data_IF_605603672651
#
_entry.id   IF_605603672651
#
_cell.length_a   1.000
_cell.length_b   1.000
_cell.length_c   1.000
_cell.angle_alpha   90.00
_cell.angle_beta   90.00
_cell.angle_gamma   90.00
#
_symmetry.space_group_name_H-M   'P 1'
#
loop_
_entity.id
_entity.type
_entity.pdbx_description
1 polymer ?
#
# COMPACT_ATOMS: atom_id res chain seq x y z
N UNK A 1 70.68 -50.37 67.84
CA UNK A 1 71.53 -49.15 68.22
C UNK A 1 71.14 -48.20 67.51
N UNK A 2 70.59 -46.64 68.05
CA UNK A 2 70.90 -45.90 68.20
C UNK A 2 70.58 -44.61 67.19
N UNK A 3 70.03 -43.88 66.74
CA UNK A 3 69.26 -42.54 67.66
C UNK A 3 68.30 -41.63 67.22
N UNK A 4 67.71 -41.43 68.20
CA UNK A 4 66.77 -40.28 68.16
C UNK A 4 66.94 -38.97 67.41
N UNK A 5 66.52 -38.34 66.61
CA UNK A 5 66.47 -37.16 66.52
C UNK A 5 65.11 -36.01 66.29
N UNK A 6 64.69 -35.53 67.55
CA UNK A 6 63.92 -34.53 67.32
C UNK A 6 63.76 -33.69 66.68
N UNK A 7 63.04 -33.18 65.67
CA UNK A 7 62.69 -31.53 64.94
C UNK A 7 61.42 -31.00 65.54
N UNK A 8 61.53 -30.17 66.00
CA UNK A 8 60.21 -29.49 66.58
C UNK A 8 60.07 -28.50 65.11
N UNK A 9 58.67 -28.65 65.45
CA UNK A 9 57.59 -27.44 64.52
C UNK A 9 57.94 -26.14 64.36
N UNK A 10 56.84 -26.13 63.12
CA UNK A 10 56.63 -24.46 62.87
C UNK A 10 54.96 -24.65 61.90
N UNK A 11 54.04 -24.65 63.01
CA UNK A 11 52.84 -24.52 62.46
C UNK A 11 53.05 -22.92 61.76
N UNK A 12 52.60 -22.80 60.33
CA UNK A 12 52.31 -21.90 59.40
C UNK A 12 50.88 -22.04 59.37
N UNK A 13 50.39 -20.85 60.12
CA UNK A 13 48.67 -20.86 60.00
C UNK A 13 48.80 -19.46 58.89
N UNK A 14 48.53 -20.60 57.07
CA UNK A 14 48.18 -19.56 56.30
C UNK A 14 46.74 -19.06 56.46
N UNK A 15 46.51 -17.79 56.47
CA UNK A 15 44.90 -17.45 56.92
C UNK A 15 44.69 -16.79 55.29
N UNK A 16 44.09 -18.01 54.61
CA UNK A 16 43.23 -17.78 53.48
C UNK A 16 42.15 -16.58 53.27
N UNK A 17 42.41 -15.38 52.71
CA UNK A 17 41.37 -14.19 52.93
C UNK A 17 40.60 -14.36 51.59
N UNK A 18 39.31 -15.16 51.87
CA UNK A 18 38.58 -15.53 50.95
C UNK A 18 37.95 -14.22 50.37
N UNK A 19 38.65 -13.13 49.61
CA UNK A 19 37.82 -11.73 48.87
C UNK A 19 36.37 -12.83 48.50
N UNK A 20 35.19 -12.70 49.04
CA UNK A 20 33.75 -11.74 48.68
C UNK A 20 34.05 -11.44 47.14
N UNK A 21 34.05 -11.45 46.75
CA UNK A 21 33.61 -10.47 45.17
C UNK A 21 32.12 -10.44 44.99
N UNK A 22 31.22 -10.04 45.42
CA UNK A 22 30.11 -9.76 45.21
C UNK A 22 30.09 -10.02 44.04
N UNK A 23 29.59 -11.03 43.25
CA UNK A 23 28.71 -11.52 41.99
C UNK A 23 27.18 -10.57 42.14
N UNK A 24 27.63 -9.28 41.53
CA UNK A 24 26.80 -8.40 41.34
C UNK A 24 26.41 -9.24 40.02
N UNK A 25 25.42 -10.46 40.07
CA UNK A 25 24.35 -10.92 39.00
C UNK A 25 23.71 -9.73 38.36
N UNK A 26 24.52 -9.51 36.87
CA UNK A 26 23.54 -8.45 36.28
C UNK A 26 22.20 -9.23 36.13
N UNK A 27 21.12 -9.11 36.92
CA UNK A 27 20.37 -9.92 36.28
C UNK A 27 19.65 -9.12 34.60
N UNK A 28 19.79 -10.31 33.89
CA UNK A 28 19.43 -9.59 32.85
C UNK A 28 18.11 -9.02 32.25
N UNK A 29 17.72 -8.01 33.38
CA UNK A 29 16.39 -7.25 32.74
C UNK A 29 15.65 -7.26 31.57
N UNK A 30 14.45 -8.62 31.50
CA UNK A 30 13.82 -8.71 30.78
C UNK A 30 13.54 -8.06 29.93
N UNK A 31 13.74 -7.85 28.36
CA UNK A 31 13.65 -6.82 27.05
C UNK A 31 12.17 -6.63 27.24
N UNK A 32 11.95 -4.99 27.05
CA UNK A 32 10.67 -4.68 26.94
C UNK A 32 10.38 -5.11 25.02
N UNK A 33 8.76 -4.95 25.15
CA UNK A 33 8.27 -5.73 23.98
C UNK A 33 7.24 -4.51 23.14
N UNK A 34 7.54 -4.82 22.27
CA UNK A 34 6.30 -4.19 21.52
C UNK A 34 5.94 -4.59 20.49
N UNK A 35 4.75 -4.76 20.04
CA UNK A 35 3.79 -5.65 18.42
C UNK A 35 3.39 -4.51 17.46
N UNK A 36 3.79 -4.79 16.52
CA UNK A 36 2.52 -3.98 15.49
C UNK A 36 2.26 -5.00 14.64
N UNK A 37 1.26 -4.70 14.44
CA UNK A 37 0.42 -4.79 13.06
C UNK A 37 -0.14 -3.72 12.18
N UNK A 38 -0.25 -4.43 10.58
CA UNK A 38 0.13 -3.75 9.22
C UNK A 38 0.36 -4.46 8.31
N UNK A 39 0.19 -3.66 6.93
CA UNK A 39 0.40 -3.99 5.83
C UNK A 39 1.62 -3.96 5.08
N UNK A 40 2.46 -2.60 6.05
CA UNK A 40 3.73 -2.27 5.25
C UNK A 40 5.02 -3.67 5.09
N UNK A 41 5.44 -2.71 4.03
CA UNK A 41 6.86 -3.67 3.16
C UNK A 41 7.59 -4.09 4.34
N UNK A 42 8.08 -5.47 3.73
CA UNK A 42 9.33 -6.00 4.73
C UNK A 42 10.35 -4.97 4.45
N UNK A 43 10.83 -4.32 3.45
CA UNK A 43 12.33 -3.29 4.04
C UNK A 43 12.29 -2.14 4.70
N UNK A 44 10.65 -1.25 4.67
CA UNK A 44 10.38 -0.61 6.06
C UNK A 44 10.01 -1.22 7.67
N UNK A 45 9.21 -2.80 7.50
CA UNK A 45 9.56 -3.20 8.68
C UNK A 45 10.58 -3.68 9.75
N UNK A 46 11.90 -3.90 8.46
CA UNK A 46 13.27 -4.00 8.67
C UNK A 46 14.09 -2.98 8.83
N UNK A 47 13.71 -1.77 8.67
CA UNK A 47 14.14 -0.48 8.89
C UNK A 47 13.89 0.10 9.90
N UNK A 48 12.56 -0.04 10.21
CA UNK A 48 12.42 0.47 11.70
C UNK A 48 12.39 -0.20 12.48
N UNK A 49 12.38 -1.76 12.57
CA UNK A 49 13.33 -2.33 13.88
C UNK A 49 14.48 -2.31 14.27
N UNK A 50 15.24 -2.16 13.38
CA UNK A 50 16.77 -2.15 13.56
C UNK A 50 16.87 -0.50 13.80
N UNK A 51 16.53 0.12 13.26
CA UNK A 51 16.32 1.81 14.17
C UNK A 51 15.64 2.24 14.92
N UNK A 52 15.25 1.43 15.45
CA UNK A 52 14.23 1.56 16.72
C UNK A 52 15.29 0.73 18.04
N UNK A 53 15.79 -0.67 17.59
CA UNK A 53 16.05 -1.07 18.76
C UNK A 53 17.67 -0.82 18.94
N UNK A 54 18.38 0.23 17.99
CA UNK A 54 19.43 1.08 18.29
C UNK A 54 19.03 2.30 18.93
N UNK A 55 17.57 2.82 19.01
CA UNK A 55 17.56 4.08 19.60
C UNK A 55 17.09 3.49 21.14
N UNK A 56 16.06 2.61 21.05
CA UNK A 56 15.70 2.39 22.36
C UNK A 56 17.32 1.74 23.52
N UNK A 57 18.00 0.97 23.13
CA UNK A 57 19.21 0.63 23.48
C UNK A 57 20.03 1.63 23.86
N UNK A 58 20.46 2.77 22.75
CA UNK A 58 20.96 4.06 23.30
C UNK A 58 20.44 4.91 24.13
N UNK A 59 19.24 4.96 23.75
CA UNK A 59 18.63 6.12 25.09
C UNK A 59 17.77 5.75 26.39
N UNK A 60 17.73 4.43 26.41
CA UNK A 60 16.96 3.55 27.48
C UNK A 60 18.32 2.52 28.32
N UNK A 61 19.50 1.97 27.63
CA UNK A 61 20.51 1.25 28.06
C UNK A 61 19.76 -0.35 27.90
N UNK A 62 18.53 -0.50 27.37
CA UNK A 62 17.59 -1.43 27.36
C UNK A 62 17.48 -2.58 26.14
N UNK A 63 17.05 -3.71 25.76
CA UNK A 63 16.87 -4.14 24.90
C UNK A 63 15.24 -3.90 24.31
N UNK A 64 14.53 -3.98 23.22
CA UNK A 64 13.10 -4.08 22.80
C UNK A 64 13.35 -5.70 21.70
N UNK A 65 12.23 -5.78 22.14
CA UNK A 65 11.60 -7.23 21.27
C UNK A 65 10.62 -6.78 20.54
N UNK A 66 10.47 -6.70 19.12
CA UNK A 66 9.68 -6.26 18.18
C UNK A 66 8.78 -7.50 17.70
N UNK A 67 7.79 -7.60 17.33
CA UNK A 67 6.51 -8.87 16.77
C UNK A 67 6.21 -7.79 15.81
N UNK A 68 6.24 -8.45 14.31
CA UNK A 68 5.40 -7.84 13.46
C UNK A 68 4.39 -8.87 12.81
N UNK A 69 3.19 -8.29 12.99
CA UNK A 69 2.08 -9.32 12.50
C UNK A 69 1.53 -8.94 11.18
N UNK A 70 1.86 -9.65 9.88
CA UNK A 70 1.49 -8.87 8.72
C UNK A 70 0.75 -9.93 7.82
N UNK A 71 -0.52 -9.68 8.21
CA UNK A 71 -1.65 -11.21 7.80
C UNK A 71 -1.94 -10.81 5.89
N UNK A 72 -2.09 -9.50 5.44
CA UNK A 72 -2.13 -9.44 4.38
C UNK A 72 -2.28 -8.10 4.32
N UNK A 73 -2.86 -7.51 3.09
CA UNK A 73 -3.59 -5.69 2.35
C UNK A 73 -4.07 -5.19 3.83
N UNK A 74 -4.72 -3.85 3.71
CA UNK A 74 -4.88 -2.90 4.43
C UNK A 74 -6.65 -3.56 4.49
N UNK A 75 -7.37 -4.72 4.36
CA UNK A 75 -8.79 -5.06 4.58
C UNK A 75 -8.40 -6.02 5.58
N UNK A 76 -7.60 -6.72 5.25
CA UNK A 76 -6.85 -8.26 6.06
C UNK A 76 -6.69 -7.70 7.55
N UNK A 77 -5.73 -6.32 7.66
CA UNK A 77 -5.10 -5.96 8.46
C UNK A 77 -6.51 -5.77 9.44
N UNK A 78 -7.12 -4.82 9.22
CA UNK A 78 -8.43 -4.37 9.75
C UNK A 78 -9.07 -5.34 10.36
N UNK A 79 -9.50 -6.04 9.93
CA UNK A 79 -10.69 -7.83 9.99
C UNK A 79 -9.69 -8.27 11.11
N UNK A 80 -8.24 -8.63 10.73
CA UNK A 80 -7.32 -8.88 12.20
C UNK A 80 -7.50 -7.93 13.78
N UNK A 81 -7.66 -6.65 13.44
CA UNK A 81 -7.86 -5.95 14.61
C UNK A 81 -9.29 -5.92 14.86
N UNK A 82 -9.79 -6.13 14.44
CA UNK A 82 -11.41 -6.38 14.56
C UNK A 82 -11.52 -8.02 15.26
N UNK A 83 -11.07 -8.77 14.97
CA UNK A 83 -11.13 -10.32 15.52
C UNK A 83 -10.75 -10.71 16.45
N UNK A 84 -10.00 -9.56 17.07
CA UNK A 84 -8.79 -9.23 18.47
C UNK A 84 -10.48 -9.17 19.30
N UNK A 85 -11.28 -8.24 19.28
CA UNK A 85 -12.72 -7.93 19.83
C UNK A 85 -11.95 -7.06 21.31
N UNK A 86 -11.21 -6.02 20.77
CA UNK A 86 -10.47 -5.37 21.70
C UNK A 86 -8.89 -5.52 22.50
N UNK A 87 -8.98 -7.30 22.41
CA UNK A 87 -7.38 -7.70 23.37
C UNK A 87 -6.62 -8.09 22.09
N UNK A 88 -6.01 -6.89 21.88
CA UNK A 88 -5.16 -7.19 21.04
C UNK A 88 -3.84 -7.29 21.18
N UNK A 89 -2.96 -8.65 20.19
CA UNK A 89 -1.46 -9.30 20.67
C UNK A 89 -0.72 -8.32 20.01
N UNK A 90 -0.94 -7.21 19.73
CA UNK A 90 0.06 -5.86 19.38
C UNK A 90 -0.62 -4.76 20.11
N UNK A 91 0.33 -3.62 19.01
CA UNK A 91 0.41 -2.43 20.41
C UNK A 91 0.42 -1.07 19.29
N UNK A 92 0.62 -1.17 17.93
CA UNK A 92 0.57 -0.24 17.09
C UNK A 92 -0.18 -0.91 15.64
N UNK A 93 -1.64 -0.06 15.50
CA UNK A 93 -1.82 -0.86 14.05
C UNK A 93 -0.85 0.21 13.04
N UNK A 94 0.39 0.06 12.36
CA UNK A 94 1.13 0.16 11.65
C UNK A 94 0.97 0.27 10.10
N UNK A 95 1.02 1.55 9.17
CA UNK A 95 0.27 1.31 8.11
C UNK A 95 -0.76 1.82 8.13
N UNK A 96 -1.22 1.21 6.28
CA UNK A 96 -2.44 1.53 6.19
C UNK A 96 -2.84 2.96 5.78
N UNK A 97 -3.87 3.29 4.72
CA UNK A 97 -4.59 4.84 4.76
C UNK A 97 -5.40 5.37 5.47
N UNK A 98 -5.87 6.84 5.40
CA UNK A 98 -6.99 6.90 6.17
C UNK A 98 -7.86 6.18 6.47
N UNK A 99 -8.63 6.24 5.46
CA UNK A 99 -10.06 5.35 5.92
C UNK A 99 -9.97 4.38 7.01
N UNK A 100 -8.98 3.19 6.57
CA UNK A 100 -8.61 2.00 7.04
C UNK A 100 -8.54 2.62 8.83
N UNK A 101 -7.53 3.52 9.18
CA UNK A 101 -7.80 3.95 10.63
C UNK A 101 -9.25 4.78 11.01
N UNK A 102 -9.96 5.50 10.00
CA UNK A 102 -11.61 5.62 9.76
C UNK A 102 -12.53 5.33 10.87
N UNK A 103 -12.35 3.49 9.72
CA UNK A 103 -12.94 2.55 10.35
C UNK A 103 -12.89 1.56 11.37
N UNK A 104 -11.92 1.87 12.31
CA UNK A 104 -10.84 1.38 13.26
C UNK A 104 -11.00 2.20 14.45
N UNK A 105 -11.50 3.61 14.34
CA UNK A 105 -11.28 4.46 15.53
C UNK A 105 -13.52 4.78 15.47
N UNK A 106 -13.96 4.71 14.51
CA UNK A 106 -15.53 4.80 14.48
C UNK A 106 -15.84 3.41 15.47
N UNK A 107 -15.24 2.28 15.20
CA UNK A 107 -15.30 0.72 16.00
C UNK A 107 -14.48 0.77 17.34
N UNK A 108 -14.03 2.03 17.91
CA UNK A 108 -13.46 2.19 19.48
C UNK A 108 -12.06 1.49 19.55
N UNK A 109 -11.02 0.98 18.06
CA UNK A 109 -10.58 -0.18 18.37
C UNK A 109 -8.81 0.66 18.70
N UNK A 110 -8.66 1.91 18.45
CA UNK A 110 -7.71 2.78 18.67
C UNK A 110 -8.38 3.65 19.38
N UNK A 111 -6.94 4.27 20.62
CA UNK A 111 -7.12 5.58 21.06
C UNK A 111 -6.33 6.63 20.53
N UNK A 112 -6.92 7.69 20.95
CA UNK A 112 -6.26 8.82 20.75
C UNK A 112 -4.66 8.85 21.42
N UNK A 113 -3.31 9.24 20.72
CA UNK A 113 -2.42 9.45 21.51
C UNK A 113 -1.76 11.13 20.33
N UNK A 114 -1.18 11.97 21.04
CA UNK A 114 -0.55 12.90 20.18
C UNK A 114 1.13 12.60 20.87
N UNK A 115 1.97 12.44 19.16
CA UNK A 115 3.15 11.91 19.46
C UNK A 115 3.54 13.63 19.54
N UNK A 116 5.24 12.92 20.57
CA UNK A 116 6.06 14.14 20.06
C UNK A 116 6.18 15.01 18.62
N UNK A 117 6.55 16.13 18.55
CA UNK A 117 6.81 16.14 16.59
C UNK A 117 5.36 16.38 15.63
N UNK A 118 4.32 15.60 16.73
CA UNK A 118 3.33 15.67 15.60
C UNK A 118 2.90 17.02 14.94
N UNK A 119 3.50 18.32 15.44
CA UNK A 119 3.04 19.75 14.67
C UNK A 119 3.54 19.53 13.38
N UNK A 120 4.84 19.22 13.26
CA UNK A 120 5.90 18.75 12.15
C UNK A 120 5.15 17.94 10.78
N UNK A 121 4.00 16.87 11.17
CA UNK A 121 3.09 16.47 9.71
C UNK A 121 2.13 17.48 9.80
N UNK A 122 1.67 17.93 8.28
CA UNK A 122 0.64 18.93 8.04
C UNK A 122 -0.63 18.41 8.55
N UNK A 123 -1.32 19.19 8.75
CA UNK A 123 -2.94 18.90 8.90
C UNK A 123 -3.91 18.09 7.50
N UNK A 124 -3.57 18.71 6.90
CA UNK A 124 -4.45 18.35 5.61
C UNK A 124 -3.05 19.03 4.08
N UNK A 125 -3.58 18.42 3.31
CA UNK A 125 -2.74 18.43 1.83
C UNK A 125 -3.68 18.17 0.72
N UNK A 126 -4.21 19.45 -0.35
CA UNK A 126 -4.67 19.23 -1.53
C UNK A 126 -6.25 18.50 -0.81
N UNK A 127 -6.46 18.55 0.35
CA UNK A 127 -8.20 18.55 0.80
C UNK A 127 -8.47 17.43 1.08
N UNK A 128 -7.12 16.70 1.14
CA UNK A 128 -6.71 15.23 2.20
C UNK A 128 -6.18 15.40 3.67
N UNK A 129 -7.08 15.07 4.22
CA UNK A 129 -6.87 14.77 5.76
C UNK A 129 -5.30 13.90 6.14
N UNK A 130 -4.33 14.67 6.70
CA UNK A 130 -2.95 13.91 6.78
C UNK A 130 -3.25 13.38 8.25
N UNK A 131 -3.95 13.68 9.02
CA UNK A 131 -3.86 13.31 10.28
C UNK A 131 -5.07 13.72 11.22
N UNK A 132 -5.45 12.72 12.39
CA UNK A 132 -6.95 12.78 13.12
C UNK A 132 -6.86 14.26 13.92
N UNK A 133 -7.41 15.34 13.71
CA UNK A 133 -7.00 16.44 15.19
C UNK A 133 -7.60 15.74 16.44
N UNK A 134 -8.52 14.51 16.71
CA UNK A 134 -8.04 14.35 17.88
C UNK A 134 -7.23 13.04 18.28
N UNK A 135 -6.07 13.20 17.43
CA UNK A 135 -4.72 12.35 17.70
C UNK A 135 -4.95 10.69 17.73
N UNK A 136 -6.20 10.57 17.09
CA UNK A 136 -6.21 8.59 16.78
C UNK A 136 -5.66 8.35 15.52
N UNK A 137 -5.22 8.63 14.85
CA UNK A 137 -3.82 8.79 13.49
C UNK A 137 -3.07 9.63 13.37
N UNK A 138 -2.01 9.52 12.75
CA UNK A 138 -0.93 10.42 12.39
C UNK A 138 0.10 9.30 11.14
N UNK A 139 0.03 10.37 9.65
CA UNK A 139 0.18 10.01 8.60
C UNK A 139 1.97 9.47 9.10
N UNK A 140 2.37 8.43 8.64
CA UNK A 140 4.04 8.90 9.25
C UNK A 140 4.99 8.89 7.89
N UNK A 141 3.78 7.94 6.69
CA UNK A 141 4.73 8.24 5.33
C UNK A 141 3.93 8.43 4.44
N UNK A 142 3.93 9.63 4.08
CA UNK A 142 2.80 9.50 2.16
C UNK A 142 3.20 9.57 1.22
N UNK A 143 2.15 9.16 0.31
CA UNK A 143 2.29 8.82 -1.25
C UNK A 143 1.22 8.69 -2.10
N UNK A 144 1.29 8.45 -2.99
CA UNK A 144 0.62 9.42 -4.13
C UNK A 144 -0.09 7.57 -5.21
N UNK A 145 -1.16 7.32 -5.50
CA UNK A 145 -1.65 6.21 -6.58
C UNK A 145 -0.75 6.82 -7.27
N UNK A 146 0.06 5.66 -7.99
CA UNK A 146 0.09 6.08 -9.22
C UNK A 146 -0.15 4.31 -9.92
N UNK A 147 0.44 4.37 -11.50
CA UNK A 147 0.02 3.43 -12.54
C UNK A 147 2.19 3.08 -12.47
N UNK A 148 2.86 1.60 -12.59
CA UNK A 148 3.79 1.20 -13.09
C UNK A 148 3.97 0.70 -14.01
N UNK A 149 5.37 1.37 -14.87
CA UNK A 149 4.89 0.37 -16.35
C UNK A 149 6.12 0.37 -16.85
N UNK A 150 6.88 -0.94 -16.85
CA UNK A 150 8.41 -1.19 -17.69
C UNK A 150 8.32 -1.04 -19.38
N UNK A 151 8.92 -0.30 -18.99
CA UNK A 151 9.86 1.04 -20.45
C UNK A 151 10.23 0.15 -21.71
N UNK A 152 10.94 -0.92 -21.22
CA UNK A 152 11.82 -2.21 -22.34
C UNK A 152 10.83 -2.72 -22.58
N UNK A 153 9.70 -3.16 -22.24
CA UNK A 153 8.17 -4.16 -22.23
C UNK A 153 7.53 -3.23 -23.24
N UNK A 154 7.04 -2.52 -23.09
CA UNK A 154 6.41 -1.31 -24.07
C UNK A 154 7.17 -1.18 -25.20
N UNK A 155 8.23 -0.45 -25.10
CA UNK A 155 8.80 -0.41 -26.25
C UNK A 155 9.11 -1.67 -27.62
N UNK A 156 9.25 -2.49 -26.64
CA UNK A 156 8.86 -3.63 -27.57
C UNK A 156 7.49 -4.59 -28.17
N UNK A 157 6.82 -3.87 -27.03
CA UNK A 157 5.58 -4.48 -28.04
C UNK A 157 5.13 -3.23 -28.73
N UNK A 158 5.92 -2.18 -28.72
CA UNK A 158 5.27 -0.63 -29.54
C UNK A 158 3.98 0.46 -28.84
N UNK A 159 4.17 -0.24 -27.99
CA UNK A 159 3.04 0.36 -26.90
C UNK A 159 3.25 1.70 -26.57
N UNK A 160 2.39 2.78 -26.42
CA UNK A 160 2.86 4.48 -25.54
C UNK A 160 2.37 4.03 -24.11
N UNK A 161 3.53 4.12 -23.37
CA UNK A 161 2.99 4.50 -21.76
C UNK A 161 1.55 5.13 -21.84
N UNK A 162 0.34 4.54 -21.05
CA UNK A 162 -0.74 5.13 -20.75
C UNK A 162 -0.60 6.35 -19.96
N UNK A 163 -1.48 7.35 -20.56
CA UNK A 163 -1.10 8.79 -19.45
C UNK A 163 -2.35 8.97 -18.65
N UNK A 164 -3.26 8.75 -18.75
CA UNK A 164 -4.98 8.70 -17.89
C UNK A 164 -5.20 7.69 -18.07
N UNK A 165 -6.13 7.37 -16.93
CA UNK A 165 -7.49 6.73 -16.80
C UNK A 165 -7.96 5.77 -17.87
N UNK A 166 -8.39 6.56 -18.69
CA UNK A 166 -8.88 6.39 -20.04
C UNK A 166 -8.39 5.23 -21.24
N UNK A 167 -7.05 5.69 -21.08
CA UNK A 167 -6.02 5.42 -21.15
C UNK A 167 -5.62 3.57 -21.01
N UNK A 168 -5.85 3.21 -19.87
CA UNK A 168 -5.99 2.34 -19.32
C UNK A 168 -6.81 1.27 -20.15
N UNK A 169 -8.07 1.84 -20.49
CA UNK A 169 -8.92 0.67 -20.61
C UNK A 169 -9.26 0.78 -22.29
N UNK A 170 -7.93 1.28 -22.71
CA UNK A 170 -8.21 1.28 -24.73
C UNK A 170 -7.73 -0.13 -24.67
N UNK A 171 -8.16 -0.80 -25.66
CA UNK A 171 -8.01 -2.56 -26.36
C UNK A 171 -6.48 -3.07 -26.87
N UNK A 172 -5.58 -1.43 -27.11
CA UNK A 172 -3.86 -1.43 -27.26
C UNK A 172 -3.78 -1.98 -26.10
N UNK A 173 -4.16 -2.12 -25.00
CA UNK A 173 -3.60 -2.78 -23.62
C UNK A 173 -4.01 -4.20 -23.50
N UNK A 174 -4.90 -4.39 -24.19
CA UNK A 174 -5.50 -5.88 -23.80
C UNK A 174 -4.43 -7.16 -23.47
N UNK A 175 -4.46 -7.87 -22.38
CA UNK A 175 -3.13 -8.69 -21.68
C UNK A 175 -1.92 -7.95 -21.38
N UNK A 176 -1.86 -6.73 -21.47
CA UNK A 176 -0.34 -5.76 -20.93
C UNK A 176 -0.85 -4.74 -19.58
N UNK A 177 -1.88 -5.08 -19.19
CA UNK A 177 -2.44 -4.49 -17.86
C UNK A 177 -2.50 -5.93 -16.41
N UNK A 178 -2.48 -5.50 -15.40
CA UNK A 178 -2.07 -6.03 -14.15
C UNK A 178 -2.68 -5.08 -13.23
N UNK A 179 -2.93 -5.64 -12.24
CA UNK A 179 -3.72 -5.41 -11.19
C UNK A 179 -4.18 -6.20 -10.10
N UNK A 180 -4.54 -6.08 -8.86
CA UNK A 180 -4.94 -7.43 -7.17
C UNK A 180 -6.30 -6.88 -6.92
N UNK A 181 -6.80 -7.42 -6.34
CA UNK A 181 -8.26 -7.86 -5.99
C UNK A 181 -8.13 -6.41 -4.68
N UNK A 182 -9.40 -5.54 -4.69
CA UNK A 182 -9.22 -4.30 -3.72
C UNK A 182 -8.95 -5.09 -2.26
N UNK A 183 -9.78 -5.76 -1.95
CA UNK A 183 -9.78 -6.69 -0.57
C UNK A 183 -8.18 -7.12 -0.29
N UNK A 184 -7.50 -7.37 -1.40
CA UNK A 184 -6.14 -8.13 -1.03
C UNK A 184 -4.90 -6.65 -1.18
N UNK A 185 -5.49 -5.40 -1.23
CA UNK A 185 -4.51 -4.63 -1.41
C UNK A 185 -5.92 -2.70 -1.26
N UNK A 186 -5.04 -2.37 -0.42
CA UNK A 186 -5.66 -1.09 -0.04
C UNK A 186 -5.63 -0.07 -1.19
N UNK A 187 -4.61 -0.41 -1.76
CA UNK A 187 -4.15 0.27 -3.26
C UNK A 187 -5.14 0.33 -3.93
N UNK A 188 -5.26 -0.86 -4.15
CA UNK A 188 -6.72 -1.10 -4.93
C UNK A 188 -8.08 -0.22 -4.99
N UNK A 189 -8.43 -0.64 -3.49
CA UNK A 189 -9.27 -0.06 -3.22
C UNK A 189 -9.72 1.00 -3.21
N UNK A 190 -8.52 2.62 -2.92
CA UNK A 190 -8.46 3.58 -2.82
C UNK A 190 -8.84 4.03 -4.01
N UNK A 191 -7.94 2.88 -5.19
CA UNK A 191 -8.21 3.50 -6.82
C UNK A 191 -9.45 3.48 -6.98
N UNK A 192 -10.24 2.25 -6.65
CA UNK A 192 -12.16 2.16 -6.92
C UNK A 192 -12.36 3.54 -6.51
N UNK A 193 -11.93 3.61 -4.99
CA UNK A 193 -12.83 5.07 -4.82
C UNK A 193 -12.25 6.51 -5.46
N UNK A 194 -10.84 6.56 -5.96
CA UNK A 194 -10.39 7.53 -7.09
C UNK A 194 -11.35 7.53 -7.81
N UNK A 195 -11.67 6.56 -8.66
CA UNK A 195 -12.59 6.58 -10.04
C UNK A 195 -13.68 6.79 -9.38
N UNK A 196 -13.98 6.18 -9.03
CA UNK A 196 -16.01 6.64 -8.30
C UNK A 196 -16.08 8.08 -7.79
N UNK A 197 -14.86 8.26 -7.51
CA UNK A 197 -15.47 9.96 -6.94
C UNK A 197 -14.78 10.83 -8.07
N UNK A 198 -13.76 10.62 -8.77
CA UNK A 198 -13.58 11.59 -10.06
C UNK A 198 -14.61 11.63 -11.18
N UNK A 199 -15.10 10.56 -11.35
CA UNK A 199 -16.04 10.03 -12.34
C UNK A 199 -17.73 9.53 -12.60
N UNK A 200 -17.57 9.85 -10.83
CA UNK A 200 -19.26 9.50 -10.66
C UNK A 200 -19.44 8.00 -10.61
N UNK A 201 -20.13 7.76 -9.87
CA UNK A 201 -20.69 6.02 -9.39
C UNK A 201 -20.76 5.42 -10.71
N UNK A 202 -21.64 5.37 -11.59
CA UNK A 202 -22.46 5.12 -12.80
C UNK A 202 -21.02 5.11 -13.89
N UNK A 203 -20.62 6.07 -14.19
CA UNK A 203 -19.04 6.21 -15.21
C UNK A 203 -18.25 5.00 -14.12
N UNK A 204 -17.89 5.53 -13.24
CA UNK A 204 -16.82 4.66 -12.47
C UNK A 204 -16.91 3.19 -12.28
N UNK A 205 -18.20 2.48 -12.38
CA UNK A 205 -18.21 1.25 -12.06
C UNK A 205 -18.28 0.64 -13.47
N UNK A 206 -18.93 1.24 -14.60
CA UNK A 206 -18.71 1.00 -16.10
C UNK A 206 -17.30 1.15 -16.42
N UNK A 207 -16.16 2.36 -16.23
CA UNK A 207 -14.70 2.18 -16.16
C UNK A 207 -13.93 0.69 -15.52
N UNK A 208 -14.76 0.72 -14.00
CA UNK A 208 -13.98 -0.77 -13.53
C UNK A 208 -14.08 -1.76 -13.71
N UNK A 209 -15.38 -2.06 -15.14
CA UNK A 209 -15.60 -3.39 -15.65
C UNK A 209 -14.70 -3.32 -17.03
N UNK A 210 -14.16 -2.43 -17.53
CA UNK A 210 -13.25 -2.34 -18.89
C UNK A 210 -12.30 -2.45 -18.59
N UNK A 211 -11.86 -2.28 -17.14
CA UNK A 211 -10.45 -2.23 -16.90
C UNK A 211 -10.34 -3.32 -16.38
N UNK A 212 -11.40 -4.18 -15.81
CA UNK A 212 -11.06 -5.46 -15.51
C UNK A 212 -10.92 -6.28 -16.81
N UNK A 213 -11.53 -5.98 -17.72
CA UNK A 213 -11.46 -6.87 -19.31
C UNK A 213 -10.26 -6.84 -19.57
N UNK A 214 -9.86 -5.58 -19.33
CA UNK A 214 -7.84 -5.61 -20.16
C UNK A 214 -6.94 -6.96 -19.57
N UNK A 215 -7.53 -7.10 -18.60
CA UNK A 215 -6.60 -7.71 -17.64
C UNK A 215 -6.14 -9.27 -18.22
N UNK A 216 -5.05 -9.75 -18.35
CA UNK A 216 -4.86 -11.48 -18.36
C UNK A 216 -5.41 -12.20 -17.09
N UNK A 217 -5.21 -11.92 -15.78
CA UNK A 217 -4.82 -12.59 -14.66
C UNK A 217 -5.07 -11.56 -13.47
N UNK A 218 -5.26 -11.65 -12.56
CA UNK A 218 -5.45 -10.50 -11.17
C UNK A 218 -3.95 -11.15 -10.33
N UNK A 219 -3.44 -10.15 -9.78
CA UNK A 219 -2.13 -10.55 -9.27
C UNK A 219 -2.89 -10.71 -7.38
N UNK A 220 -1.95 -11.49 -6.53
CA UNK A 220 -2.37 -11.63 -5.37
C UNK A 220 -1.99 -10.68 -4.62
N UNK A 221 -1.53 -9.39 -4.82
CA UNK A 221 -1.07 -8.27 -4.08
C UNK A 221 -0.45 -7.07 -4.70
N UNK A 222 -0.53 -6.18 -3.89
CA UNK A 222 0.53 -4.64 -4.55
C UNK A 222 2.00 -5.32 -4.95
N UNK A 223 2.31 -6.06 -4.03
CA UNK A 223 3.51 -6.46 -4.23
C UNK A 223 3.92 -7.50 -5.46
N UNK A 224 3.11 -8.44 -5.67
CA UNK A 224 3.01 -9.05 -6.63
C UNK A 224 3.02 -8.58 -7.87
N UNK A 225 2.14 -7.68 -8.04
CA UNK A 225 1.89 -6.87 -9.37
C UNK A 225 3.32 -5.65 -9.50
N UNK A 226 4.02 -5.55 -8.78
CA UNK A 226 5.44 -4.82 -8.51
C UNK A 226 6.27 -5.92 -9.37
N UNK A 227 6.18 -7.08 -8.53
CA UNK A 227 7.38 -8.03 -9.50
C UNK A 227 6.96 -8.63 -10.59
N UNK A 228 5.40 -8.89 -10.82
CA UNK A 228 5.52 -9.35 -12.36
C UNK A 228 5.81 -7.86 -13.21
N UNK A 229 5.56 -6.40 -12.95
CA UNK A 229 6.25 -5.20 -13.65
C UNK A 229 7.55 -5.06 -13.87
N UNK A 230 8.21 -5.46 -12.78
CA UNK A 230 9.56 -5.39 -12.63
C UNK A 230 9.96 -6.32 -13.79
N UNK A 231 9.51 -7.67 -13.50
CA UNK A 231 9.85 -8.71 -14.41
C UNK A 231 9.73 -8.77 -15.97
N UNK A 232 8.65 -7.68 -15.97
CA UNK A 232 8.36 -8.00 -17.19
C UNK A 232 7.25 -8.95 -18.27
N UNK A 233 6.76 -9.47 -17.19
CA UNK A 233 5.85 -10.04 -17.66
C UNK A 233 4.05 -9.87 -17.91
N UNK A 234 4.35 -8.75 -17.40
CA UNK A 234 2.95 -7.87 -17.87
C UNK A 234 3.47 -6.94 -17.73
N UNK A 235 3.33 -5.54 -18.72
CA UNK A 235 4.41 -4.37 -18.55
C UNK A 235 3.26 -3.41 -17.78
N UNK A 236 2.16 -3.10 -17.58
CA UNK A 236 1.49 -2.31 -16.56
C UNK A 236 0.55 -2.76 -15.38
N UNK A 237 1.57 -2.46 -14.47
CA UNK A 237 0.49 -2.43 -12.54
C UNK A 237 0.21 -1.31 -12.94
N UNK A 238 -1.33 -1.29 -12.17
CA UNK A 238 -2.25 -0.35 -12.00
C UNK A 238 -2.47 0.13 -10.40
N UNK A 239 -2.76 0.68 -10.07
CA UNK A 239 -3.31 0.64 -8.77
C UNK A 239 -1.54 0.44 -7.39
N UNK A 240 -0.39 1.45 -7.81
CA UNK A 240 0.51 1.06 -7.32
C UNK A 240 1.24 2.07 -6.54
N UNK A 241 1.40 2.27 -5.12
CA UNK A 241 2.46 2.84 -4.64
C UNK A 241 3.59 4.22 -5.07
N UNK A 242 3.49 5.14 -5.51
CA UNK A 242 5.04 6.04 -6.01
C UNK A 242 6.29 5.49 -5.47
N UNK A 243 6.12 5.34 -4.14
CA UNK A 243 7.42 4.50 -3.70
C UNK A 243 7.57 2.94 -4.44
N UNK A 244 6.90 1.82 -5.04
CA UNK A 244 7.34 0.85 -5.50
C UNK A 244 8.42 1.44 -6.68
N UNK A 245 8.36 2.69 -7.87
CA UNK A 245 8.97 2.70 -8.71
C UNK A 245 9.81 3.56 -8.03
N UNK A 246 9.96 4.10 -7.21
CA UNK A 246 11.13 4.36 -6.72
C UNK A 246 12.33 3.24 -6.45
N UNK A 247 11.83 2.16 -5.36
CA UNK A 247 12.59 0.77 -4.86
C UNK A 247 13.12 0.23 -6.49
N UNK A 248 12.26 0.03 -7.18
CA UNK A 248 12.45 -1.34 -8.67
C UNK A 248 13.71 -0.13 -9.06
N UNK A 249 13.53 1.24 -9.20
CA UNK A 249 14.97 1.66 -10.28
C UNK A 249 15.94 2.00 -9.21
N UNK A 250 16.09 2.24 -7.95
CA UNK A 250 16.75 2.06 -7.54
C UNK A 250 17.85 0.37 -7.48
N UNK A 251 17.04 -0.72 -7.24
CA UNK A 251 17.19 -2.04 -7.47
C UNK A 251 17.56 -2.41 -9.11
N UNK A 252 17.68 -1.21 -10.25
CA UNK A 252 18.32 -1.72 -11.49
C UNK A 252 16.89 -1.91 -12.13
N UNK A 253 15.54 -2.10 -11.48
CA UNK A 253 14.51 -2.45 -12.81
C UNK A 253 14.52 -1.42 -13.56
N UNK A 254 14.49 -1.47 -15.36
CA UNK A 254 13.70 -0.41 -16.21
C UNK A 254 12.38 0.36 -16.04
N UNK A 255 11.71 0.27 -14.82
CA UNK A 255 10.21 0.53 -14.44
C UNK A 255 10.00 2.05 -14.73
N UNK A 256 8.99 2.52 -14.44
CA UNK A 256 9.02 4.10 -14.52
C UNK A 256 6.97 4.13 -13.48
N UNK A 257 6.89 5.05 -12.76
CA UNK A 257 5.64 5.70 -12.07
C UNK A 257 5.09 6.15 -13.33
N UNK A 258 3.56 6.19 -13.65
CA UNK A 258 2.59 7.25 -13.96
C UNK A 258 1.91 7.62 -13.36
N UNK A 259 2.09 9.12 -13.12
CA UNK A 259 0.84 9.70 -12.10
C UNK A 259 -0.58 9.35 -13.68
N UNK A 260 -1.20 9.55 -12.83
CA UNK A 260 -2.70 9.29 -13.26
C UNK A 260 -3.34 10.83 -13.74
N UNK A 261 -4.15 11.05 -14.37
CA UNK A 261 -4.95 12.39 -14.49
C UNK A 261 -5.30 12.81 -12.86
N UNK A 262 -6.05 11.90 -12.24
CA UNK A 262 -6.73 11.94 -11.13
C UNK A 262 -6.28 10.98 -10.55
N UNK A 263 -5.56 11.82 -9.27
CA UNK A 263 -5.33 10.81 -8.05
C UNK A 263 -5.18 11.19 -7.06
N UNK A 264 -4.79 10.79 -5.99
CA UNK A 264 -4.78 11.28 -4.32
C UNK A 264 -3.85 10.76 -4.04
N UNK A 265 -3.54 11.60 -2.49
CA UNK A 265 -2.57 11.55 -1.48
C UNK A 265 -3.21 10.41 -0.40
N UNK A 266 -2.26 8.86 -0.24
CA UNK A 266 -2.20 8.44 0.68
C UNK A 266 -1.61 8.55 1.96
N UNK A 267 -2.01 8.87 3.07
CA UNK A 267 -1.74 9.07 4.04
C UNK A 267 -1.61 7.61 4.84
N UNK A 268 -0.10 6.90 4.26
CA UNK A 268 0.38 5.87 5.58
C UNK A 268 0.31 6.32 6.78
N UNK A 269 -0.89 5.85 7.75
CA UNK A 269 -0.84 6.10 8.98
C UNK A 269 -0.38 4.94 10.09
N UNK A 270 -0.22 5.75 11.09
CA UNK A 270 -0.15 4.58 12.54
C UNK A 270 -1.01 5.20 13.57
N UNK A 271 -1.54 4.23 14.24
CA UNK A 271 -2.00 4.28 15.51
C UNK A 271 -2.08 3.39 16.66
N UNK A 272 -2.10 4.04 17.72
CA UNK A 272 -2.57 3.24 19.16
C UNK A 272 -3.19 2.17 19.55
N UNK A 273 -3.13 0.97 19.35
CA UNK A 273 -4.52 -0.03 19.52
C UNK A 273 -5.06 0.14 21.28
N UNK A 274 -6.30 0.32 21.38
CA UNK A 274 -6.92 -0.07 22.39
C UNK A 274 -6.68 -1.04 23.22
N UNK A 275 -6.01 -0.63 24.63
CA UNK A 275 -5.97 -2.05 25.78
C UNK A 275 -4.59 -2.52 24.78
N UNK A 276 -3.81 -2.14 24.26
CA UNK A 276 -1.57 -2.35 23.89
C UNK A 276 -1.19 -3.06 24.94
N UNK A 277 -1.13 -4.12 24.89
CA UNK A 277 -0.17 -4.73 25.79
C UNK A 277 1.35 -4.37 26.51
N UNK A 278 1.68 -3.45 25.95
CA UNK A 278 2.58 -2.73 25.69
C UNK A 278 2.57 -1.17 25.49
N UNK A 279 1.68 -0.80 26.16
CA UNK A 279 1.03 0.69 25.22
C UNK A 279 2.13 1.61 25.90
N UNK A 280 3.12 1.92 26.88
CA UNK A 280 4.23 2.24 27.05
C UNK A 280 5.35 2.38 26.35
N UNK A 281 5.66 1.23 25.84
CA UNK A 281 6.90 0.78 24.54
C UNK A 281 5.85 1.59 23.56
N UNK A 282 4.59 1.48 22.97
CA UNK A 282 3.92 1.90 21.68
C UNK A 282 4.07 3.38 21.53
N UNK A 283 3.85 3.66 23.11
CA UNK A 283 3.91 5.66 22.74
C UNK A 283 5.74 6.11 22.47
N UNK A 284 6.31 5.50 23.24
CA UNK A 284 7.55 5.42 22.95
C UNK A 284 8.20 5.73 21.31
N UNK A 285 7.69 4.58 20.79
CA UNK A 285 7.77 4.22 19.51
C UNK A 285 7.12 5.39 18.35
N UNK A 286 5.97 5.84 18.73
CA UNK A 286 5.09 6.47 18.02
C UNK A 286 5.83 7.92 18.33
N UNK A 287 6.57 8.62 19.59
CA UNK A 287 7.05 9.65 19.51
C UNK A 287 8.79 9.52 18.72
N UNK A 288 9.32 8.11 18.54
CA UNK A 288 10.32 8.02 18.00
C UNK A 288 10.05 8.20 16.26
N UNK A 289 8.95 7.56 16.09
CA UNK A 289 9.00 7.39 14.87
C UNK A 289 8.70 8.91 13.95
N UNK A 290 8.23 9.69 14.66
CA UNK A 290 8.12 11.03 13.97
C UNK A 290 9.09 12.22 14.11
N UNK A 291 9.82 11.71 14.96
CA UNK A 291 11.32 12.22 15.12
C UNK A 291 12.32 12.21 13.67
N UNK A 292 13.16 13.20 13.68
CA UNK A 292 14.03 13.03 12.50
C UNK A 292 14.95 11.91 12.10
N UNK A 293 15.07 11.24 13.28
CA UNK A 293 15.71 9.66 13.34
C UNK A 293 15.01 8.62 12.47
N UNK A 294 13.37 8.78 13.48
CA UNK A 294 12.72 8.04 12.95
C UNK A 294 11.94 8.04 10.99
N UNK A 295 12.03 9.43 11.04
CA UNK A 295 11.76 9.71 9.32
C UNK A 295 12.68 9.52 8.89
N UNK A 296 13.78 9.08 9.12
CA UNK A 296 15.19 8.72 8.21
C UNK A 296 15.39 7.15 8.01
N UNK A 297 14.76 6.65 9.18
CA UNK A 297 14.38 4.95 9.68
C UNK A 297 13.14 4.55 8.20
N UNK A 298 12.47 5.34 8.41
CA UNK A 298 10.87 5.59 7.09
C UNK A 298 11.46 5.90 5.51
N UNK A 299 12.35 6.84 5.38
CA UNK A 299 12.88 6.76 4.07
C UNK A 299 14.08 5.97 3.66
N UNK A 300 14.92 5.58 4.38
CA UNK A 300 15.88 4.05 4.30
C UNK A 300 15.41 3.23 3.98
N UNK A 301 13.91 2.97 5.07
CA UNK A 301 13.03 1.77 4.69
C UNK A 301 12.37 1.64 3.20
N UNK A 302 12.36 2.72 2.60
CA UNK A 302 11.69 2.97 1.58
C UNK A 302 10.01 3.71 1.06
N UNK A 303 9.85 4.29 1.76
CA UNK A 303 9.02 4.90 2.16
C UNK A 303 8.99 6.68 2.31
N UNK A 304 7.88 7.40 1.42
CA UNK A 304 8.37 8.94 1.67
C UNK A 304 8.52 9.32 3.19
N UNK A 305 9.21 10.80 3.06
CA UNK A 305 9.03 11.23 5.17
C UNK A 305 7.79 12.17 5.31
N UNK A 306 6.91 11.88 6.42
CA UNK A 306 5.76 13.20 6.30
C UNK A 306 6.53 14.09 7.09
N UNK A 307 7.39 14.49 7.59
CA UNK A 307 7.46 15.78 8.00
C UNK A 307 7.27 17.12 7.24
N UNK A 308 6.70 18.14 7.47
CA UNK A 308 7.29 19.11 6.40
C UNK A 308 8.19 20.05 6.27
N UNK A 309 9.23 19.69 7.06
CA UNK A 309 10.51 20.48 7.58
C UNK A 309 11.64 19.31 7.01
N UNK A 310 11.41 18.10 6.15
CA UNK A 310 12.39 17.56 5.85
C UNK A 310 12.58 18.34 4.29
N UNK A 311 14.08 18.42 4.01
CA UNK A 311 14.60 18.80 2.43
C UNK A 311 15.23 17.38 2.10
N UNK A 312 14.79 16.83 1.02
CA UNK A 312 16.26 15.46 0.59
C UNK A 312 16.99 16.05 0.50
N UNK A 313 17.54 17.27 -0.43
CA UNK A 313 19.01 17.17 -0.78
C UNK A 313 19.74 17.94 0.06
N UNK A 314 19.02 17.88 1.91
CA UNK A 314 20.03 18.22 3.19
C UNK A 314 20.48 16.93 4.02
N UNK A 315 19.46 16.19 3.26
CA UNK A 315 19.83 14.45 3.70
C UNK A 315 20.38 13.72 2.74
N UNK A 316 20.44 14.34 1.57
CA UNK A 316 21.51 14.01 0.18
C UNK A 316 23.10 14.45 1.40
N UNK A 317 23.00 15.89 1.29
CA UNK A 317 24.26 15.62 2.39
C UNK A 317 24.59 14.78 3.54
N UNK A 318 23.91 14.66 3.84
CA UNK A 318 24.03 13.72 5.23
C UNK A 318 23.99 12.38 5.32
N UNK A 319 24.20 12.33 3.74
CA UNK A 319 24.67 10.45 3.34
C UNK A 319 23.21 9.71 3.22
N UNK A 320 22.36 10.21 3.57
CA UNK A 320 21.36 9.72 3.46
C UNK A 320 20.71 8.66 2.17
N UNK A 321 21.20 7.52 2.01
CA UNK A 321 20.82 6.71 0.75
C UNK A 321 19.50 7.61 -0.40
N UNK A 322 18.59 6.53 0.42
CA UNK A 322 17.58 7.19 0.10
C UNK A 322 16.81 8.49 -0.54
N UNK A 323 17.63 9.64 0.08
CA UNK A 323 17.07 10.88 -0.16
C UNK A 323 17.08 11.48 -1.29
N UNK A 324 18.53 10.76 -2.47
CA UNK A 324 18.71 10.90 -3.79
C UNK A 324 17.19 10.66 -4.35
N UNK A 325 17.34 9.23 -4.01
CA UNK A 325 15.79 8.49 -4.81
C UNK A 325 14.64 9.25 -4.66
N UNK A 326 14.15 9.41 -3.57
CA UNK A 326 13.27 10.05 -3.15
C UNK A 326 13.14 11.48 -4.35
N UNK A 327 14.28 12.51 -3.89
CA UNK A 327 14.13 13.91 -4.73
C UNK A 327 14.17 13.61 -6.24
N UNK A 328 14.67 12.31 -6.81
CA UNK A 328 14.33 11.74 -8.19
C UNK A 328 12.52 11.71 -8.72
N UNK A 329 12.28 10.79 -7.56
CA UNK A 329 10.78 10.25 -7.94
C UNK A 329 10.03 11.41 -7.63
N UNK A 330 9.75 12.41 -7.00
CA UNK A 330 9.03 13.26 -7.11
C UNK A 330 9.23 14.73 -7.64
N UNK A 331 10.78 14.46 -7.81
CA UNK A 331 11.06 15.77 -8.68
C UNK A 331 11.21 16.89 -8.09
N UNK A 332 10.62 17.19 -6.82
CA UNK A 332 11.31 18.28 -5.66
C UNK A 332 11.75 17.67 -4.37
N UNK A 333 11.84 18.50 -3.71
CA UNK A 333 13.28 18.84 -2.35
C UNK A 333 12.40 18.25 -1.12
N UNK A 334 10.53 18.50 -1.66
CA UNK A 334 10.28 18.02 -0.07
C UNK A 334 8.73 17.59 -0.81
N UNK A 335 8.17 16.30 0.04
CA UNK A 335 7.10 15.70 -0.06
C UNK A 335 5.65 16.51 -1.01
N UNK A 336 5.94 17.38 -0.04
CA UNK A 336 5.04 18.50 0.23
C UNK A 336 4.85 19.36 -0.60
N UNK A 337 6.05 19.70 -1.50
CA UNK A 337 6.10 20.52 -2.51
C UNK A 337 5.52 20.20 -4.08
N UNK A 338 4.82 18.82 -3.90
CA UNK A 338 4.57 18.40 -5.25
C UNK A 338 3.25 18.30 -5.14
N UNK A 339 2.80 19.00 -6.80
CA UNK A 339 1.60 19.25 -7.33
C UNK A 339 0.89 18.34 -8.98
N UNK A 340 0.26 17.74 -8.51
CA UNK A 340 -0.09 16.72 -9.61
C UNK A 340 -1.66 16.97 -9.68
N UNK A 341 -1.96 16.29 -10.74
CA UNK A 341 -4.12 16.20 -10.30
C UNK A 341 -4.68 15.59 -9.30
N UNK A 342 -4.61 16.46 -8.56
CA UNK A 342 -5.24 15.74 -7.18
C UNK A 342 -6.89 15.85 -7.29
N UNK A 343 -7.92 15.05 -6.74
CA UNK A 343 -9.03 15.24 -6.67
C UNK A 343 -9.29 15.88 -5.51
N UNK A 344 -10.93 16.26 -5.07
CA UNK A 344 -11.12 16.58 -4.07
C UNK A 344 -11.90 15.02 -3.71
N UNK A 345 -11.02 14.31 -2.61
CA UNK A 345 -11.47 13.30 -1.86
C UNK A 345 -12.32 13.15 -0.88
N UNK A 346 -13.33 12.80 -0.64
CA UNK A 346 -14.36 12.36 0.48
C UNK A 346 -14.06 11.17 1.19
N UNK A 347 -13.49 11.17 2.02
CA UNK A 347 -12.79 10.48 3.05
C UNK A 347 -14.26 9.53 3.95
N UNK A 348 -14.60 10.28 4.34
CA UNK A 348 -15.97 10.26 4.80
C UNK A 348 -17.08 9.32 4.19
N UNK A 349 -17.26 9.86 2.90
CA UNK A 349 -17.83 8.75 1.90
C UNK A 349 -17.29 7.51 2.21
N UNK A 350 -15.71 7.39 1.59
CA UNK A 350 -14.73 6.18 1.42
C UNK A 350 -15.19 5.21 2.25
N UNK A 351 -14.96 5.99 3.95
CA UNK A 351 -14.81 5.14 5.38
C UNK A 351 -16.29 4.97 5.30
N UNK A 352 -17.55 5.30 4.93
CA UNK A 352 -18.78 5.04 5.55
C UNK A 352 -18.77 3.42 4.08
N UNK A 353 -18.72 3.72 3.26
CA UNK A 353 -18.73 2.68 2.21
C UNK A 353 -17.65 1.69 1.87
N UNK A 354 -16.70 1.38 2.85
CA UNK A 354 -15.55 0.41 2.84
C UNK A 354 -15.72 -0.87 1.83
N UNK A 355 -16.96 -1.23 3.23
CA UNK A 355 -17.29 -2.59 2.71
C UNK A 355 -18.11 -3.26 1.71
N UNK A 356 -18.75 -1.87 1.56
CA UNK A 356 -19.70 -2.37 0.18
C UNK A 356 -18.73 -2.47 -0.94
N UNK A 357 -17.85 -1.25 -1.15
CA UNK A 357 -17.23 -1.33 -2.04
C UNK A 357 -16.44 -2.37 -2.87
N UNK A 358 -16.03 -3.44 -1.48
CA UNK A 358 -15.18 -4.40 -1.88
C UNK A 358 -15.87 -5.47 -2.16
N UNK A 359 -17.10 -5.11 -1.29
CA UNK A 359 -18.04 -6.21 -1.81
C UNK A 359 -18.91 -6.58 -2.89
N UNK A 360 -19.47 -4.83 -3.60
CA UNK A 360 -19.94 -5.12 -4.93
C UNK A 360 -18.51 -5.13 -5.72
N UNK A 361 -17.03 -5.30 -5.71
CA UNK A 361 -16.22 -5.70 -6.81
C UNK A 361 -16.26 -7.34 -6.84
N UNK A 362 -16.16 -7.80 -5.91
CA UNK A 362 -16.01 -8.84 -5.09
C UNK A 362 -17.45 -9.82 -6.61
N UNK A 363 -18.53 -9.55 -5.97
CA UNK A 363 -19.65 -9.64 -6.85
C UNK A 363 -19.88 -9.93 -8.02
N UNK A 364 -19.59 -8.40 -8.64
CA UNK A 364 -20.25 -7.65 -9.76
C UNK A 364 -19.12 -7.64 -11.00
N UNK A 365 -17.71 -8.01 -10.40
CA UNK A 365 -17.01 -7.92 -11.27
C UNK A 365 -15.93 -8.84 -11.32
N UNK A 366 -15.17 -9.65 -10.24
CA UNK A 366 -14.24 -10.37 -9.83
C UNK A 366 -14.97 -11.92 -10.07
N UNK A 367 -16.32 -12.41 -9.44
CA UNK A 367 -17.08 -13.12 -9.89
C UNK A 367 -17.73 -13.59 -11.04
N UNK A 368 -17.92 -12.84 -11.74
CA UNK A 368 -18.34 -12.56 -13.31
C UNK A 368 -16.80 -12.26 -14.51
N UNK A 369 -15.94 -12.10 -13.90
CA UNK A 369 -14.92 -11.79 -14.67
C UNK A 369 -14.61 -12.82 -15.91
N UNK A 370 -14.55 -14.13 -15.95
CA UNK A 370 -15.04 -14.89 -17.14
C UNK A 370 -15.76 -14.36 -18.27
N UNK A 371 -17.23 -14.11 -18.10
CA UNK A 371 -18.31 -13.60 -18.23
C UNK A 371 -18.22 -12.89 -18.79
N UNK A 372 -17.84 -11.24 -18.38
CA UNK A 372 -17.54 -9.82 -18.51
C UNK A 372 -16.36 -10.17 -19.66
N UNK A 373 -15.12 -10.51 -19.97
CA UNK A 373 -14.15 -10.64 -20.88
C UNK A 373 -15.12 -11.10 -21.82
N UNK A 374 -15.37 -12.22 -21.99
CA UNK A 374 -16.41 -13.02 -23.34
C UNK A 374 -17.35 -12.25 -23.82
N UNK A 375 -18.26 -11.19 -23.02
CA UNK A 375 -18.80 -10.67 -23.50
C UNK A 375 -18.10 -9.27 -24.04
N UNK A 376 -17.43 -8.32 -23.68
CA UNK A 376 -16.82 -7.28 -24.27
C UNK A 376 -16.21 -7.87 -25.42
N UNK A 377 -15.00 -8.95 -25.47
CA UNK A 377 -14.73 -9.40 -26.66
C UNK A 377 -15.54 -9.06 -27.92
N UNK A 378 -16.71 -10.12 -27.61
CA UNK A 378 -18.32 -9.82 -28.70
C UNK A 378 -18.39 -9.08 -29.26
N UNK A 379 -18.38 -8.03 -28.10
CA UNK A 379 -18.92 -6.56 -28.39
C UNK A 379 -18.30 -5.76 -29.40
N UNK A 380 -17.16 -6.03 -28.98
CA UNK A 380 -15.80 -5.29 -29.62
C UNK A 380 -15.52 -5.72 -31.58
N UNK A 381 -15.81 -7.22 -30.90
CA UNK A 381 -15.65 -7.42 -32.99
C UNK A 381 -17.04 -7.64 -33.38
N UNK A 382 -18.32 -7.38 -33.33
CA UNK A 382 -19.54 -7.07 -33.82
C UNK A 382 -19.55 -5.35 -33.79
N UNK A 383 -19.03 -4.33 -32.96
CA UNK A 383 -18.95 -2.96 -33.27
C UNK A 383 -17.91 -2.68 -34.66
N UNK A 384 -16.81 -3.80 -34.83
CA UNK A 384 -16.09 -3.48 -36.22
C UNK A 384 -16.23 -4.17 -37.25
N UNK A 385 -17.58 -5.17 -37.14
CA UNK A 385 -18.16 -5.70 -37.87
C UNK A 385 -19.48 -4.77 -38.80
N UNK A 386 -20.00 -3.78 -37.84
CA UNK A 386 -21.22 -2.72 -37.93
C UNK A 386 -19.96 -1.72 -38.37
N UNK A 387 -19.29 -1.19 -38.15
CA UNK A 387 -18.30 -0.19 -39.38
C UNK A 387 -17.88 -0.86 -40.57
N UNK A 388 -17.42 -1.77 -40.51
CA UNK A 388 -16.88 -2.27 -41.89
C UNK A 388 -17.83 -2.34 -42.68
N UNK A 389 -19.55 -2.77 -42.56
CA UNK A 389 -20.49 -2.89 -43.11
C UNK A 389 -20.99 -1.74 -43.88
N UNK A 390 -20.69 -0.48 -42.65
CA UNK A 390 -21.37 1.04 -43.02
C UNK A 390 -20.09 1.39 -44.32
N UNK A 391 -18.69 0.81 -44.31
CA UNK A 391 -18.13 1.87 -44.86
C UNK A 391 -18.36 1.27 -46.44
N UNK A 392 -18.74 -0.43 -46.81
CA UNK A 392 -19.52 -1.11 -47.87
C UNK A 392 -20.98 -0.33 -48.22
N UNK A 393 -21.50 0.87 -47.81
CA UNK A 393 -22.38 1.65 -47.58
C UNK A 393 -23.66 0.47 -47.65
N UNK A 394 -23.68 -0.57 -46.35
CA UNK A 394 -24.85 -1.71 -46.77
C UNK A 394 -26.02 -0.44 -45.26
N UNK A 395 -26.95 -0.78 -44.93
CA UNK A 395 -27.80 -0.41 -44.27
C UNK A 395 -27.29 -0.63 -42.79
N UNK A 396 -26.82 -0.35 -41.48
CA UNK A 396 -26.45 -0.84 -40.58
C UNK A 396 -27.50 -0.49 -39.16
N UNK A 397 -28.77 0.35 -39.74
CA UNK A 397 -28.93 1.60 -38.76
C UNK A 397 -29.40 0.41 -37.01
N UNK A 398 -30.19 -0.94 -37.82
CA UNK A 398 -30.84 -1.23 -36.96
C UNK A 398 -29.69 -2.11 -35.89
N UNK A 399 -28.60 -3.15 -36.06
CA UNK A 399 -27.15 -3.38 -36.16
C UNK A 399 -26.58 -2.58 -35.01
N UNK A 400 -26.17 -0.66 -35.62
CA UNK A 400 -25.73 -0.28 -35.10
C UNK A 400 -26.62 0.24 -33.32
N UNK A 401 -27.69 -0.10 -33.56
CA UNK A 401 -28.48 0.49 -32.33
C UNK A 401 -28.74 -0.42 -31.76
N UNK A 402 -28.58 -1.86 -31.97
CA UNK A 402 -28.43 -3.20 -31.00
C UNK A 402 -27.04 -3.73 -30.59
N UNK A 403 -26.11 -2.89 -30.88
CA UNK A 403 -24.54 -3.19 -30.55
C UNK A 403 -24.78 -2.11 -29.29
N UNK A 404 -25.32 -0.81 -29.79
CA UNK A 404 -25.14 0.33 -28.54
C UNK A 404 -26.15 -0.24 -27.54
N UNK A 405 -26.92 -1.05 -27.49
CA UNK A 405 -27.92 -1.40 -26.47
C UNK A 405 -27.03 -2.44 -25.65
N UNK A 406 -26.35 -3.40 -26.61
CA UNK A 406 -25.00 -4.38 -25.53
C UNK A 406 -24.13 -3.80 -25.02
N UNK A 407 -23.71 -2.24 -25.97
CA UNK A 407 -22.75 -1.65 -25.01
C UNK A 407 -23.24 -1.59 -23.41
N UNK A 408 -24.18 -0.86 -23.10
CA UNK A 408 -24.84 -0.08 -22.37
C UNK A 408 -25.05 -1.35 -21.10
N UNK A 409 -25.66 -2.09 -21.72
CA UNK A 409 -25.99 -3.78 -20.55
C UNK A 409 -24.85 -4.26 -20.30
N UNK A 410 -23.75 -3.99 -20.52
CA UNK A 410 -22.26 -4.05 -20.53
C UNK A 410 -22.23 -3.03 -19.55
N UNK A 411 -21.88 -1.99 -19.81
CA UNK A 411 -21.00 -0.99 -18.87
C UNK A 411 -21.98 -0.57 -17.71
N UNK A 412 -22.91 -0.38 -17.81
CA UNK A 412 -23.95 0.17 -16.72
C UNK A 412 -24.84 -0.91 -16.08
N UNK A 413 -25.13 -1.85 -16.65
CA UNK A 413 -25.87 -2.81 -15.86
C UNK A 413 -25.37 -4.04 -15.42
N UNK A 414 -23.88 -4.15 -15.80
CA UNK A 414 -23.14 -5.67 -15.98
C UNK A 414 -24.08 -7.21 -16.46
N UNK A 415 -24.88 -6.67 -17.19
CA UNK A 415 -25.75 -7.72 -17.22
C UNK A 415 -25.24 -8.36 -18.54
N UNK A 416 -23.83 -9.06 -18.50
CA UNK A 416 -22.49 -9.45 -19.55
C UNK A 416 -23.49 -10.81 -20.28
N UNK A 417 -24.45 -11.52 -20.00
CA UNK A 417 -25.33 -12.87 -20.43
C UNK A 417 -26.53 -11.66 -21.68
N UNK A 418 -27.20 -10.95 -21.02
CA UNK A 418 -28.10 -9.90 -21.91
C UNK A 418 -27.07 -8.93 -22.89
N UNK A 419 -26.19 -8.51 -22.24
CA UNK A 419 -25.23 -7.80 -23.70
C UNK A 419 -24.83 -8.82 -24.55
N UNK A 420 -24.18 -10.05 -24.44
CA UNK A 420 -23.66 -11.07 -25.72
C UNK A 420 -25.26 -10.99 -26.55
N UNK A 421 -25.82 -11.94 -25.98
CA UNK A 421 -27.59 -11.63 -26.69
C UNK A 421 -27.93 -10.45 -27.53
N UNK A 422 -27.69 -9.54 -27.25
CA UNK A 422 -27.79 -8.28 -28.11
C UNK A 422 -26.70 -7.91 -29.13
N UNK A 423 -25.21 -8.32 -28.77
CA UNK A 423 -24.31 -8.65 -29.46
C UNK A 423 -24.48 -9.63 -30.76
N UNK A 424 -24.92 -10.57 -30.33
CA UNK A 424 -25.30 -11.75 -31.26
C UNK A 424 -26.56 -11.30 -32.56
N UNK A 425 -27.31 -11.04 -31.50
CA UNK A 425 -28.37 -10.06 -32.18
C UNK A 425 -27.77 -9.19 -33.42
N UNK A 426 -27.65 -8.33 -32.78
CA UNK A 426 -26.76 -7.18 -34.52
C UNK A 426 -25.60 -7.74 -35.07
N UNK A 427 -25.44 -8.84 -34.68
CA UNK A 427 -24.43 -9.47 -36.14
C UNK A 427 -25.29 -10.40 -36.91
N UNK A 428 -26.47 -10.81 -36.80
CA UNK A 428 -27.49 -11.48 -37.05
C UNK A 428 -28.04 -10.60 -37.85
N UNK A 429 -28.44 -9.02 -37.46
CA UNK A 429 -29.01 -8.25 -38.52
C UNK A 429 -27.79 -7.42 -39.92
N UNK A 430 -26.60 -8.34 -39.66
CA UNK A 430 -25.58 -7.83 -40.58
C UNK A 430 -25.71 -8.56 -41.74
N UNK A 431 -26.32 -10.08 -41.89
CA UNK A 431 -26.12 -10.44 -42.59
C UNK A 431 -27.94 -11.02 -43.31
N UNK A 432 -28.47 -10.57 -42.83
CA UNK A 432 -30.09 -10.56 -43.25
C UNK A 432 -30.27 -9.63 -44.71
N UNK A 433 -30.46 -9.73 -45.12
CA UNK A 433 -30.87 -9.02 -46.87
C UNK A 433 -31.56 -7.67 -46.24
#
# INVERSE_FOLDING_TARGET
>A
MKKKILWRGLTAVIAAAIFLLPLIGAQAQAADKIGWVGPVYKELSESLTKEFQDYYQNTYGKEVEITFIRPGGWPVCVDKVRAWGGKPDADIFLGAGAPAHEVLKQQGLIVPYQPKDWDQIPAEWHGMKVKDQKYYWTCFAPWIVTNLYNQKVLDRLKLPPPKTWKDMVNPIYRGNVVYTLPYASGTMHETIEIILQAMGEKEGWAYLRLLAAQIPRFSTGSTDTTHIVNRGEIPIGVAQPQMNAMVARRDGYPVSDLLPDKTILVPEAVALLKNAPNEKTGKIFLDWLFSMEGQKAVLNGGYFAARKDIKFSEWEKEGVEMATHAKKAVGVDSFWDLDVGFIEYDLDLATKRWDDVNRYYEYEIYRKWNELKNSLVLIEEVEGEVEAAKDQKMDVAKAAAKIKEARELFEYDGAYAAARLAASKARALLVEP
#
